data_IF_012197037127
#
_entry.id   IF_012197037127
#
_cell.length_a   1.000
_cell.length_b   1.000
_cell.length_c   1.000
_cell.angle_alpha   90.00
_cell.angle_beta   90.00
_cell.angle_gamma   90.00
#
_symmetry.space_group_name_H-M   'P 1'
#
loop_
_entity.id
_entity.type
_entity.pdbx_description
1 polymer ?
#
# COMPACT_ATOMS: atom_id res chain seq x y z
N UNK A 1 5.69 -11.35 -3.39
CA UNK A 1 6.71 -10.31 -3.03
C UNK A 1 6.33 -10.01 -1.47
N UNK A 2 6.96 -9.62 -0.93
CA UNK A 2 6.92 -8.89 0.56
C UNK A 2 6.76 -7.28 0.53
N UNK A 3 6.23 -6.63 1.68
CA UNK A 3 5.91 -5.04 1.82
C UNK A 3 7.44 -4.76 1.90
N UNK A 4 8.30 -5.36 2.26
CA UNK A 4 9.57 -5.18 2.56
C UNK A 4 10.33 -4.69 1.15
N UNK A 5 10.00 -5.64 0.47
CA UNK A 5 10.79 -5.37 -1.28
C UNK A 5 9.87 -4.77 -2.08
N UNK A 6 8.23 -4.76 -2.09
CA UNK A 6 7.85 -3.64 -2.45
C UNK A 6 8.29 -2.26 -2.18
N UNK A 7 8.50 -1.86 -0.70
CA UNK A 7 9.27 -0.90 -0.58
C UNK A 7 10.64 -0.34 -0.84
N UNK A 8 11.28 -1.25 -1.13
CA UNK A 8 12.48 -1.37 -1.51
C UNK A 8 12.27 -1.11 -3.19
N UNK A 9 11.36 -1.57 -4.17
CA UNK A 9 11.06 -0.98 -5.41
C UNK A 9 10.39 0.23 -5.54
N UNK A 10 9.91 0.46 -4.89
CA UNK A 10 9.21 2.00 -4.81
C UNK A 10 10.42 3.21 -4.18
N UNK A 11 11.52 2.82 -3.62
CA UNK A 11 12.32 3.84 -2.94
C UNK A 11 11.23 4.28 -2.14
N UNK A 12 10.14 3.78 -1.60
CA UNK A 12 9.20 3.92 -0.19
C UNK A 12 10.14 4.27 1.16
N UNK A 13 9.32 5.23 1.59
CA UNK A 13 9.62 5.42 3.53
C UNK A 13 8.81 4.64 4.08
N UNK A 14 9.24 3.75 5.04
CA UNK A 14 8.32 3.02 5.94
C UNK A 14 7.59 4.41 6.66
N UNK A 15 6.21 4.40 6.97
CA UNK A 15 5.79 5.74 7.62
C UNK A 15 4.92 5.10 8.63
N UNK A 16 4.51 4.12 8.75
CA UNK A 16 3.53 3.23 9.99
C UNK A 16 4.15 1.51 9.43
N UNK A 17 4.41 0.84 10.40
CA UNK A 17 5.16 -0.50 10.08
C UNK A 17 4.21 -1.54 11.67
N UNK A 18 3.62 -2.72 10.89
CA UNK A 18 3.49 -3.83 11.55
C UNK A 18 4.53 -4.98 10.75
N UNK A 19 3.93 -6.10 10.15
CA UNK A 19 4.94 -7.13 9.62
C UNK A 19 4.95 -7.11 8.15
N UNK A 20 6.26 -6.54 8.28
CA UNK A 20 7.31 -6.24 6.56
C UNK A 20 7.38 -7.54 6.22
N UNK A 21 7.38 -8.36 6.45
CA UNK A 21 7.35 -9.54 5.62
C UNK A 21 6.25 -10.46 5.05
N UNK A 22 4.53 -9.53 5.31
CA UNK A 22 4.02 -9.77 4.86
C UNK A 22 3.91 -9.47 3.57
N UNK A 23 3.15 -10.94 3.04
CA UNK A 23 3.22 -11.28 1.25
C UNK A 23 1.95 -10.34 0.72
N UNK A 24 2.28 -9.68 -0.30
CA UNK A 24 1.37 -9.22 -1.26
C UNK A 24 1.03 -9.57 -2.98
N UNK A 25 0.02 -10.09 -2.66
CA UNK A 25 -0.39 -11.26 -3.55
C UNK A 25 -1.48 -10.13 -4.37
N UNK A 26 -1.68 -8.99 -4.38
CA UNK A 26 -2.57 -8.29 -5.62
C UNK A 26 -2.34 -7.13 -4.97
N UNK A 27 -3.21 -6.04 -5.85
CA UNK A 27 -2.97 -4.79 -6.11
C UNK A 27 -4.59 -3.90 -6.37
N UNK A 28 -4.94 -2.77 -5.46
CA UNK A 28 -5.83 -1.87 -5.49
C UNK A 28 -5.29 -0.82 -5.93
N UNK A 29 -6.05 0.17 -6.98
CA UNK A 29 -5.77 1.72 -7.05
C UNK A 29 -7.03 2.62 -6.77
N UNK A 30 -7.34 3.53 -6.11
CA UNK A 30 -8.47 4.53 -6.22
C UNK A 30 -8.27 5.26 -4.08
N UNK A 31 -9.50 6.17 -4.58
CA UNK A 31 -9.10 7.05 -3.68
C UNK A 31 -10.77 7.53 -3.18
N UNK A 32 -11.75 6.45 -3.65
CA UNK A 32 -12.61 6.72 -3.55
C UNK A 32 -13.44 5.42 -2.51
N UNK A 33 -13.45 5.58 -0.60
CA UNK A 33 -12.94 4.48 -0.14
C UNK A 33 -14.12 3.42 -0.11
N UNK A 34 -15.75 4.10 -0.24
CA UNK A 34 -16.72 2.77 -0.20
C UNK A 34 -16.29 1.85 -1.81
N UNK A 35 -15.63 2.43 -2.83
CA UNK A 35 -14.82 1.29 -3.68
C UNK A 35 -13.77 0.16 -3.16
N UNK A 36 -13.05 0.91 -2.62
CA UNK A 36 -11.51 0.01 -2.10
C UNK A 36 -12.43 -0.96 -1.08
N UNK A 37 -13.58 -0.43 -0.41
CA UNK A 37 -13.97 -1.45 0.71
C UNK A 37 -14.44 -2.60 -0.44
N UNK A 38 -15.35 -2.28 -1.27
CA UNK A 38 -16.20 -3.30 -1.93
C UNK A 38 -15.24 -4.13 -2.83
N UNK A 39 -13.93 -3.74 -3.34
CA UNK A 39 -13.07 -4.11 -4.59
C UNK A 39 -11.58 -4.76 -4.26
N UNK A 40 -11.17 -3.99 -2.84
CA UNK A 40 -9.60 -4.14 -2.53
C UNK A 40 -9.65 -6.20 -1.85
N UNK A 41 -8.77 -6.43 -2.31
CA UNK A 41 -8.32 -8.17 -2.00
C UNK A 41 -7.76 -7.94 -0.71
N UNK A 42 -7.67 -9.30 0.03
CA UNK A 42 -7.12 -9.32 1.09
C UNK A 42 -5.12 -9.33 0.67
N UNK A 43 -4.73 -9.16 1.30
CA UNK A 43 -2.78 -9.02 0.69
C UNK A 43 -2.75 -8.06 0.00
N UNK A 44 -3.52 -7.11 -0.55
CA UNK A 44 -3.02 -5.91 -1.58
C UNK A 44 -2.78 -5.36 -1.70
N UNK A 45 -1.86 -4.60 -2.31
CA UNK A 45 -1.00 -3.37 -2.17
C UNK A 45 -2.00 -2.04 -2.20
N UNK A 46 -2.50 -1.06 -1.37
CA UNK A 46 -3.63 -0.33 -1.97
C UNK A 46 -2.55 1.19 -2.07
N UNK A 47 -2.78 1.36 -3.04
CA UNK A 47 -2.19 2.82 -4.00
C UNK A 47 -2.95 3.55 -3.84
N UNK A 48 -3.04 4.41 -3.21
CA UNK A 48 -4.26 5.85 -2.71
C UNK A 48 -3.38 6.96 -2.20
N UNK A 49 -4.09 8.19 -2.70
CA UNK A 49 -3.60 9.47 -2.22
C UNK A 49 -4.05 10.32 -0.76
N UNK A 50 -5.17 9.35 -0.52
CA UNK A 50 -5.91 9.58 0.85
C UNK A 50 -4.76 9.41 2.31
N UNK A 51 -4.68 10.60 2.87
CA UNK A 51 -3.80 10.66 4.21
C UNK A 51 -4.46 10.66 5.56
N UNK A 52 -5.68 10.85 5.76
CA UNK A 52 -6.49 10.80 6.91
C UNK A 52 -6.40 9.35 7.52
N UNK A 53 -7.27 9.57 9.32
CA UNK A 53 -6.87 8.30 9.51
C UNK A 53 -8.40 7.32 9.55
N UNK A 54 -9.34 7.67 8.48
CA UNK A 54 -9.75 6.37 8.10
C UNK A 54 -9.35 5.77 6.69
N UNK A 55 -8.15 5.84 6.69
CA UNK A 55 -7.35 5.12 5.62
C UNK A 55 -7.39 3.63 6.96
N UNK A 56 -7.00 4.00 8.28
CA UNK A 56 -7.08 2.66 8.62
C UNK A 56 -7.91 1.70 9.25
N UNK A 57 -9.01 2.22 9.04
CA UNK A 57 -10.41 1.55 8.77
C UNK A 57 -10.51 0.59 7.33
N UNK A 58 -10.14 1.30 6.37
CA UNK A 58 -10.67 0.56 5.27
C UNK A 58 -9.27 -0.21 5.01
N UNK A 59 -7.98 0.20 5.29
CA UNK A 59 -6.62 -0.98 5.97
C UNK A 59 -7.80 -2.41 6.31
N UNK A 60 -7.82 -2.25 7.11
CA UNK A 60 -8.57 -3.51 8.16
C UNK A 60 -9.46 -3.85 8.05
N UNK A 61 -10.72 -3.17 7.09
CA UNK A 61 -11.78 -4.44 6.42
C UNK A 61 -11.38 -5.14 5.56
N UNK A 62 -10.58 -4.64 4.81
CA UNK A 62 -10.00 -5.27 3.17
C UNK A 62 -8.72 -6.36 3.87
N UNK A 63 -8.31 -6.27 5.06
CA UNK A 63 -7.48 -6.83 5.27
C UNK A 63 -6.04 -6.40 4.36
N UNK A 64 -5.97 -5.41 3.70
CA UNK A 64 -4.39 -5.34 3.09
C UNK A 64 -3.05 -5.22 3.63
N UNK A 65 -2.14 -5.70 2.90
CA UNK A 65 -1.22 -6.01 3.24
C UNK A 65 -0.24 -4.70 3.48
N UNK A 66 -0.47 -3.59 3.04
CA UNK A 66 0.23 -2.08 2.91
C UNK A 66 -0.03 -1.51 1.99
N UNK A 67 -0.28 -0.20 2.48
CA UNK A 67 -1.08 0.94 2.40
C UNK A 67 -0.23 1.99 1.79
N UNK A 68 -0.02 2.14 0.08
CA UNK A 68 0.53 3.03 -0.53
C UNK A 68 0.55 4.81 -0.74
N UNK A 69 1.04 5.67 0.07
CA UNK A 69 0.85 6.97 -0.24
C UNK A 69 2.11 6.88 -1.55
N UNK A 70 0.90 7.40 -2.70
CA UNK A 70 1.89 8.08 -3.29
C UNK A 70 1.92 9.55 -3.74
N UNK A 71 2.32 10.14 -5.14
CA UNK A 71 2.49 11.67 -5.10
C UNK A 71 3.08 12.62 -4.23
N UNK A 72 3.88 11.82 -3.31
CA UNK A 72 4.91 12.55 -2.22
C UNK A 72 3.38 13.22 -0.65
N UNK A 73 2.49 12.31 -1.05
CA UNK A 73 1.67 12.90 0.18
C UNK A 73 1.95 12.69 1.32
N UNK A 74 1.55 13.61 2.74
CA UNK A 74 2.37 13.25 3.91
C UNK A 74 1.11 13.27 4.42
N UNK A 75 1.71 11.38 5.30
CA UNK A 75 0.61 11.11 6.44
C UNK A 75 0.04 11.64 7.41
N UNK A 76 -1.33 12.22 7.98
CA UNK A 76 -1.61 12.69 9.07
C UNK A 76 -1.27 11.94 9.94
N UNK A 77 -0.89 12.78 11.22
CA UNK A 77 -0.15 12.22 12.42
C UNK A 77 -0.79 11.38 12.74
N UNK A 78 -2.48 11.38 12.77
CA UNK A 78 -3.69 10.21 13.57
C UNK A 78 -3.41 9.29 12.78
N UNK A 79 -3.39 9.48 11.44
CA UNK A 79 -2.68 7.83 10.58
C UNK A 79 -1.40 6.96 11.17
N UNK A 80 -0.87 7.96 11.12
CA UNK A 80 0.47 7.13 11.37
C UNK A 80 0.76 6.47 12.99
N UNK A 81 0.32 7.40 13.97
CA UNK A 81 -0.13 6.97 15.51
C UNK A 81 -1.35 5.55 14.82
N UNK A 82 -2.52 5.55 14.67
CA UNK A 82 -3.57 4.46 14.48
C UNK A 82 -2.61 3.36 13.61
N UNK A 83 -2.22 3.19 12.66
CA UNK A 83 -1.50 2.34 11.91
C UNK A 83 -0.41 1.67 12.60
N UNK A 84 0.58 2.55 13.00
CA UNK A 84 1.57 1.99 14.03
C UNK A 84 0.63 1.11 15.46
N UNK A 85 -0.06 1.29 15.81
CA UNK A 85 -0.76 0.85 17.00
C UNK A 85 -1.96 -1.03 16.15
N UNK A 86 -2.32 -0.62 15.53
CA UNK A 86 -3.20 -1.39 14.70
C UNK A 86 -2.10 -2.61 14.25
N UNK A 87 -0.86 -2.21 13.96
CA UNK A 87 0.08 -2.90 12.93
C UNK A 87 -0.48 -3.20 11.52
N UNK A 88 -0.67 -1.48 10.73
CA UNK A 88 -1.03 -1.24 9.70
C UNK A 88 0.26 -1.09 8.71
N UNK A 89 0.63 -1.78 7.55
CA UNK A 89 1.87 -1.52 7.05
C UNK A 89 1.81 0.04 6.10
N UNK A 90 2.22 0.91 5.94
CA UNK A 90 1.97 2.48 5.89
C UNK A 90 3.05 2.50 5.10
N UNK A 91 3.44 3.07 3.68
CA UNK A 91 4.77 3.19 2.98
C UNK A 91 4.70 4.33 2.71
N UNK A 92 5.59 4.99 1.93
CA UNK A 92 5.07 6.60 0.76
C UNK A 92 6.19 6.83 0.01
N UNK A 93 5.89 7.00 -1.48
CA UNK A 93 6.64 7.33 -2.35
C UNK A 93 6.25 8.41 -3.33
N UNK A 94 7.39 9.21 -3.58
CA UNK A 94 7.47 10.08 -4.71
C UNK A 94 6.48 10.26 -5.68
N UNK A 95 6.44 8.62 -6.28
CA UNK A 95 6.21 8.52 -7.17
C UNK A 95 4.46 8.66 -7.89
N UNK A 96 3.84 9.18 -8.67
CA UNK A 96 2.81 9.17 -8.90
C UNK A 96 1.82 7.32 -8.66
N UNK A 97 0.48 7.53 -8.95
CA UNK A 97 0.43 5.80 -8.61
C UNK A 97 0.31 5.05 -9.81
N UNK A 98 0.30 5.68 -11.15
CA UNK A 98 0.36 5.29 -12.09
C UNK A 98 1.82 4.36 -12.43
N UNK A 99 3.19 4.99 -11.99
CA UNK A 99 4.36 5.00 -12.12
C UNK A 99 4.80 3.91 -11.31
N UNK A 100 3.99 3.81 -9.68
CA UNK A 100 4.24 3.25 -9.01
C UNK A 100 4.01 1.91 -9.51
N UNK A 101 2.62 1.72 -9.91
CA UNK A 101 2.16 0.53 -10.17
C UNK A 101 2.99 -0.23 -11.50
N UNK A 102 3.51 0.60 -12.45
CA UNK A 102 3.89 0.29 -13.34
C UNK A 102 5.23 -0.41 -12.94
N UNK A 103 6.03 0.34 -12.54
CA UNK A 103 7.30 -0.15 -11.34
C UNK A 103 7.21 -1.73 -10.70
N UNK A 104 6.38 -1.53 -10.01
CA UNK A 104 6.12 -3.25 -9.57
C UNK A 104 5.25 -4.05 -10.47
N UNK A 105 4.49 -3.68 -11.42
CA UNK A 105 4.11 -4.37 -12.30
C UNK A 105 5.55 -5.32 -13.11
N UNK A 106 6.32 -4.18 -13.87
CA UNK A 106 7.42 -4.68 -14.13
C UNK A 106 8.63 -5.86 -13.64
N UNK A 107 8.77 -5.45 -11.69
CA UNK A 107 9.31 -6.82 -11.36
C UNK A 107 8.74 -8.18 -11.37
N UNK A 108 7.39 -7.89 -11.31
CA UNK A 108 5.81 -9.06 -11.07
C UNK A 108 6.26 -9.77 -13.06
N UNK A 109 6.53 -8.79 -13.56
CA UNK A 109 6.55 -9.82 -14.42
C UNK A 109 7.86 -10.46 -15.09
N UNK A 110 8.72 -10.23 -14.51
CA UNK A 110 10.27 -10.88 -14.70
C UNK A 110 10.17 -12.14 -13.74
N UNK A 111 9.23 -12.41 -13.14
CA UNK A 111 8.52 -13.85 -12.13
C UNK A 111 7.86 -14.37 -13.42
N UNK A 112 6.70 -13.50 -14.06
CA UNK A 112 5.18 -14.31 -14.80
C UNK A 112 5.50 -13.99 -15.97
N UNK A 113 6.76 -13.82 -16.55
CA UNK A 113 7.02 -14.00 -17.96
C UNK A 113 7.23 -15.00 -18.72
N UNK A 114 6.62 -16.28 -17.97
CA UNK A 114 6.75 -17.67 -17.79
C UNK A 114 5.63 -18.25 -18.26
N UNK A 115 4.75 -17.32 -18.17
CA UNK A 115 2.95 -18.33 -17.79
C UNK A 115 2.41 -18.15 -19.17
#
# INVERSE_FOLDING_TARGET
>A
MTVKELAKILNATIVAEGDLDRQVTDGYAGDLLSFVMGRAMPNCAWYTIMTNVNVCAVATLTDCAVVVLCENCQADPMLVARANTQGINVIATTLDMYSAITLVAKQNQKVRALD
#
